data_IF_571484171428
#
_entry.id   IF_571484171428
#
_cell.length_a   1.000
_cell.length_b   1.000
_cell.length_c   1.000
_cell.angle_alpha   90.00
_cell.angle_beta   90.00
_cell.angle_gamma   90.00
#
_symmetry.space_group_name_H-M   'P 1'
#
loop_
_entity.id
_entity.type
_entity.pdbx_description
1 polymer ?
#
# COMPACT_ATOMS: atom_id res chain seq x y z
N UNK A 1 -14.63 35.62 13.39
CA UNK A 1 -15.03 34.50 12.45
C UNK A 1 -14.46 32.97 12.22
N UNK A 2 -13.74 32.34 12.86
CA UNK A 2 -13.28 31.01 12.72
C UNK A 2 -13.33 30.15 13.44
N UNK A 3 -14.51 29.76 13.90
CA UNK A 3 -14.64 28.52 15.32
C UNK A 3 -15.76 27.30 14.81
N UNK A 4 -16.15 27.47 13.51
CA UNK A 4 -16.52 26.42 12.44
C UNK A 4 -15.75 25.36 11.90
N UNK A 5 -14.76 25.84 11.98
CA UNK A 5 -13.95 24.97 11.59
C UNK A 5 -13.00 23.97 12.41
N UNK A 6 -13.01 24.08 13.39
CA UNK A 6 -11.90 23.41 14.44
C UNK A 6 -12.98 22.03 15.14
N UNK A 7 -14.47 22.34 15.26
CA UNK A 7 -15.67 21.12 15.64
C UNK A 7 -15.66 20.05 14.62
N UNK A 8 -14.88 20.13 13.03
CA UNK A 8 -15.37 18.98 12.30
C UNK A 8 -13.99 18.07 12.61
N UNK A 9 -12.75 18.71 13.26
CA UNK A 9 -11.48 17.95 13.50
C UNK A 9 -11.43 17.16 14.73
N UNK A 10 -11.93 18.11 15.99
CA UNK A 10 -11.76 17.05 17.10
C UNK A 10 -13.39 15.97 17.60
N UNK A 11 -12.42 14.66 17.88
CA UNK A 11 -12.74 14.01 18.57
C UNK A 11 -14.43 13.29 17.82
N UNK A 12 -14.12 11.57 17.45
CA UNK A 12 -15.39 11.36 18.08
C UNK A 12 -16.41 10.52 16.73
N UNK A 13 -15.52 11.52 15.56
CA UNK A 13 -16.83 11.42 13.98
C UNK A 13 -15.49 10.59 13.55
N UNK A 14 -14.64 9.50 13.96
CA UNK A 14 -14.79 7.96 13.41
C UNK A 14 -16.17 7.43 13.25
N UNK A 15 -17.07 8.53 12.72
CA UNK A 15 -18.55 7.98 12.36
C UNK A 15 -18.60 6.98 10.83
N UNK A 16 -17.78 5.98 11.03
CA UNK A 16 -18.86 4.76 11.37
C UNK A 16 -20.21 4.22 10.57
N UNK A 17 -19.86 5.12 8.99
CA UNK A 17 -21.39 4.74 8.20
C UNK A 17 -20.51 3.17 7.55
N UNK A 18 -20.71 2.17 8.02
CA UNK A 18 -20.84 0.93 7.42
C UNK A 18 -19.51 0.49 6.57
N UNK A 19 -18.63 1.28 6.68
CA UNK A 19 -17.56 1.44 5.51
C UNK A 19 -16.54 0.59 5.47
N UNK A 20 -16.45 -0.30 3.94
CA UNK A 20 -15.10 -0.90 4.28
C UNK A 20 -13.54 -0.95 4.92
N UNK A 21 -13.75 0.57 4.60
CA UNK A 21 -12.52 1.29 4.81
C UNK A 21 -12.53 2.01 5.39
N UNK A 22 -11.36 1.87 6.86
CA UNK A 22 -10.85 2.45 8.01
C UNK A 22 -9.64 3.24 7.40
N UNK A 23 -10.13 4.85 8.20
CA UNK A 23 -9.02 5.89 7.94
C UNK A 23 -8.44 6.36 9.56
N UNK A 24 -7.15 6.64 9.27
CA UNK A 24 -6.84 7.26 10.99
C UNK A 24 -5.57 7.88 10.57
N UNK A 25 -5.51 9.21 11.33
CA UNK A 25 -4.65 10.27 10.97
C UNK A 25 -3.02 9.67 11.70
N UNK A 26 -1.70 10.02 10.82
CA UNK A 26 -1.01 9.84 11.25
C UNK A 26 0.14 11.43 11.62
N UNK A 27 1.39 11.27 12.60
CA UNK A 27 1.53 12.45 12.59
C UNK A 27 2.44 13.45 10.94
N UNK A 28 2.49 12.18 9.97
CA UNK A 28 2.78 12.29 8.83
C UNK A 28 1.94 12.58 7.60
N UNK A 29 0.50 12.78 7.89
CA UNK A 29 -0.43 12.29 7.20
C UNK A 29 -1.41 11.49 7.68
N UNK A 30 -2.17 10.35 6.62
CA UNK A 30 -3.39 9.58 7.10
C UNK A 30 -3.06 8.30 6.25
N UNK A 31 -3.67 7.78 7.37
CA UNK A 31 -3.63 6.01 6.75
C UNK A 31 -5.04 5.21 6.06
N UNK A 32 -5.08 4.77 5.11
CA UNK A 32 -6.60 4.36 4.50
C UNK A 32 -6.23 2.53 4.34
N UNK A 33 -7.27 1.65 5.09
CA UNK A 33 -6.98 0.30 5.27
C UNK A 33 -8.44 0.01 4.99
N UNK A 34 -8.70 -1.41 4.35
CA UNK A 34 -9.55 -2.32 4.60
C UNK A 34 -10.11 -2.39 6.35
N UNK A 35 -11.79 -2.31 6.43
CA UNK A 35 -11.76 -2.66 7.99
C UNK A 35 -11.24 -4.25 8.42
N UNK A 36 -10.78 -4.64 9.34
CA UNK A 36 -10.50 -6.04 9.65
C UNK A 36 -12.05 -6.70 9.71
N UNK A 37 -12.17 -6.98 8.85
CA UNK A 37 -13.95 -8.23 9.41
C UNK A 37 -13.46 -9.20 10.52
N UNK A 38 -13.79 -9.00 11.83
CA UNK A 38 -13.81 -9.26 13.16
C UNK A 38 -13.77 -10.80 13.39
N UNK A 39 -14.50 -11.47 12.42
CA UNK A 39 -14.92 -12.63 12.52
C UNK A 39 -14.86 -14.26 11.04
N UNK A 40 -14.16 -13.43 10.29
CA UNK A 40 -14.49 -14.66 8.93
C UNK A 40 -12.94 -13.80 7.85
N UNK A 41 -12.43 -13.24 8.14
CA UNK A 41 -11.42 -12.50 7.31
C UNK A 41 -10.51 -13.53 5.53
N UNK A 42 -11.33 -13.76 4.56
CA UNK A 42 -10.99 -14.91 3.56
C UNK A 42 -9.54 -14.80 3.77
N UNK A 43 -9.16 -13.45 3.75
CA UNK A 43 -7.68 -13.33 3.37
C UNK A 43 -6.58 -13.58 4.74
N UNK A 44 -7.15 -13.56 5.77
CA UNK A 44 -6.44 -14.31 6.76
C UNK A 44 -6.70 -15.48 7.30
N UNK A 45 -7.49 -15.92 6.53
CA UNK A 45 -7.62 -17.87 6.30
C UNK A 45 -6.41 -18.33 5.18
N UNK A 46 -6.11 -17.08 3.95
CA UNK A 46 -5.35 -17.78 2.89
C UNK A 46 -4.38 -17.75 3.23
N UNK A 47 -3.74 -16.41 4.16
CA UNK A 47 -2.26 -16.63 4.45
C UNK A 47 -2.47 -17.66 5.91
N UNK A 48 -3.16 -18.31 6.21
CA UNK A 48 -3.14 -18.96 7.32
C UNK A 48 -2.50 -20.67 6.87
N UNK A 49 -3.78 -20.83 5.28
CA UNK A 49 -3.76 -21.91 4.75
C UNK A 49 -2.19 -22.16 3.71
N UNK A 50 -1.92 -20.82 3.15
CA UNK A 50 -0.56 -20.91 1.94
C UNK A 50 0.18 -21.13 3.20
N UNK A 51 0.38 -21.19 4.20
CA UNK A 51 1.41 -20.97 5.86
C UNK A 51 1.37 -22.79 5.76
N UNK A 52 0.43 -23.08 6.58
CA UNK A 52 0.39 -24.60 6.25
C UNK A 52 0.62 -25.58 5.46
N UNK A 53 0.24 -24.81 3.82
CA UNK A 53 0.81 -25.70 2.80
C UNK A 53 2.20 -25.84 2.85
N UNK A 54 2.83 -24.67 2.85
CA UNK A 54 4.18 -24.37 2.98
C UNK A 54 5.16 -24.86 4.37
N UNK A 55 4.62 -25.32 5.20
CA UNK A 55 5.02 -25.53 6.51
C UNK A 55 4.61 -27.37 6.50
N UNK A 56 3.79 -28.03 5.92
CA UNK A 56 3.86 -29.08 5.82
C UNK A 56 4.82 -30.27 4.50
N UNK A 57 4.94 -29.00 3.62
CA UNK A 57 6.13 -29.60 2.83
C UNK A 57 7.37 -29.87 2.76
N UNK A 58 7.86 -29.10 4.20
CA UNK A 58 9.14 -29.59 4.49
C UNK A 58 9.17 -31.26 5.87
N UNK A 59 8.57 -31.78 6.35
CA UNK A 59 8.32 -33.31 6.62
C UNK A 59 8.08 -34.00 5.12
N UNK A 60 7.38 -33.59 4.24
CA UNK A 60 7.08 -34.48 3.19
C UNK A 60 8.17 -35.15 2.67
N UNK A 61 8.98 -33.89 2.91
CA UNK A 61 10.60 -33.82 2.13
C UNK A 61 10.99 -34.94 2.80
N UNK A 62 10.56 -35.09 4.28
CA UNK A 62 11.80 -35.80 5.02
C UNK A 62 11.51 -37.26 4.66
N UNK A 63 9.53 -37.07 4.70
CA UNK A 63 8.89 -38.74 4.60
C UNK A 63 9.74 -39.32 3.46
N UNK A 64 10.12 -38.74 2.13
CA UNK A 64 11.22 -38.73 1.10
C UNK A 64 12.09 -39.72 1.47
N UNK A 65 13.07 -39.16 2.38
CA UNK A 65 14.25 -40.46 2.92
C UNK A 65 14.26 -41.41 3.53
N UNK A 66 13.10 -41.86 4.02
CA UNK A 66 12.42 -42.35 4.85
C UNK A 66 11.47 -43.62 3.67
N UNK A 67 11.32 -43.52 2.87
CA UNK A 67 10.40 -44.61 1.99
C UNK A 67 11.56 -46.14 1.64
N UNK A 68 10.84 -46.61 1.86
CA UNK A 68 11.84 -48.22 1.87
C UNK A 68 11.85 -48.71 0.58
N UNK A 69 11.32 -48.35 -0.48
CA UNK A 69 11.08 -48.91 -1.73
C UNK A 69 12.19 -48.13 -2.46
N UNK A 70 13.12 -46.94 -2.13
CA UNK A 70 13.76 -46.33 -2.91
C UNK A 70 15.42 -45.82 -2.57
N UNK A 71 15.44 -47.11 -1.58
CA UNK A 71 17.03 -47.52 -1.24
C UNK A 71 17.91 -47.99 -1.99
N UNK A 72 17.65 -48.15 -3.49
CA UNK A 72 18.56 -48.70 -4.59
C UNK A 72 19.61 -47.69 -4.73
N UNK A 73 20.87 -48.41 -4.26
CA UNK A 73 22.25 -47.27 -4.07
C UNK A 73 22.93 -47.02 -5.65
N UNK A 74 21.57 -46.83 -6.41
CA UNK A 74 22.23 -46.33 -8.11
C UNK A 74 22.53 -44.73 -7.54
N UNK A 75 23.07 -44.24 -8.08
CA UNK A 75 23.88 -42.46 -7.74
C UNK A 75 22.97 -41.86 -8.42
N UNK A 76 22.38 -42.65 -9.79
CA UNK A 76 20.91 -41.50 -9.81
C UNK A 76 19.70 -41.61 -9.05
N UNK A 77 19.63 -42.42 -8.30
CA UNK A 77 18.35 -42.61 -7.41
C UNK A 77 18.61 -41.46 -6.34
N UNK A 78 19.80 -41.29 -5.74
CA UNK A 78 20.38 -40.56 -4.88
C UNK A 78 19.93 -38.99 -5.14
N UNK A 79 20.76 -38.72 -6.67
CA UNK A 79 20.68 -37.17 -7.11
C UNK A 79 19.60 -37.04 -7.07
N UNK A 80 18.28 -37.81 -7.75
CA UNK A 80 17.12 -37.37 -7.78
C UNK A 80 16.60 -36.99 -6.45
N UNK A 81 16.54 -37.89 -5.57
CA UNK A 81 15.78 -37.75 -4.03
C UNK A 81 16.42 -36.32 -3.66
N UNK A 82 17.74 -35.82 -3.53
CA UNK A 82 18.36 -34.72 -3.51
C UNK A 82 17.45 -34.03 -4.18
N UNK A 83 17.58 -34.14 -4.91
CA UNK A 83 16.58 -32.65 -6.57
C UNK A 83 15.69 -32.73 -5.96
N UNK A 84 14.59 -33.32 -5.21
CA UNK A 84 13.15 -33.44 -5.38
C UNK A 84 13.23 -32.77 -3.23
N UNK A 85 13.77 -33.21 -3.31
CA UNK A 85 13.87 -32.52 -1.20
C UNK A 85 14.61 -31.08 -1.58
N UNK A 86 15.02 -30.72 -2.09
CA UNK A 86 15.54 -29.39 -2.45
C UNK A 86 14.49 -28.65 -2.63
N UNK A 87 14.04 -29.43 -4.50
CA UNK A 87 12.84 -28.36 -4.46
C UNK A 87 11.43 -28.29 -3.37
N UNK A 88 11.03 -29.33 -2.51
CA UNK A 88 10.22 -29.16 -1.43
C UNK A 88 10.21 -27.93 -0.64
N UNK A 89 11.96 -27.93 -0.56
CA UNK A 89 12.35 -27.22 0.59
C UNK A 89 12.16 -25.63 0.10
N UNK A 90 12.91 -25.82 -0.96
CA UNK A 90 12.47 -24.20 -2.34
C UNK A 90 10.98 -23.37 -2.27
N UNK A 91 10.65 -24.54 -2.26
CA UNK A 91 9.21 -24.17 -3.04
C UNK A 91 7.97 -24.02 -1.06
N UNK A 92 8.39 -24.75 -0.58
CA UNK A 92 7.53 -24.47 1.06
C UNK A 92 8.42 -23.07 1.61
N UNK A 93 9.35 -22.77 1.56
CA UNK A 93 9.78 -21.20 2.12
C UNK A 93 9.25 -20.57 1.41
N UNK A 94 9.32 -20.60 -0.20
CA UNK A 94 9.16 -19.63 -0.97
C UNK A 94 7.55 -19.31 -0.60
N UNK A 95 6.88 -20.15 -0.85
CA UNK A 95 5.06 -20.48 -0.01
C UNK A 95 5.30 -19.59 0.95
N UNK A 96 5.75 -19.71 2.17
CA UNK A 96 5.89 -19.48 3.41
C UNK A 96 6.56 -17.81 3.45
N UNK A 97 7.31 -17.47 3.05
CA UNK A 97 7.66 -16.13 2.87
C UNK A 97 6.92 -15.36 1.96
N UNK A 98 6.02 -15.95 1.02
CA UNK A 98 5.17 -15.13 0.50
C UNK A 98 3.74 -15.31 1.00
N UNK A 99 3.37 -15.65 1.89
CA UNK A 99 2.45 -15.43 2.71
C UNK A 99 2.48 -14.48 3.91
N UNK A 100 3.77 -14.02 4.22
CA UNK A 100 4.12 -13.28 5.38
C UNK A 100 4.17 -11.76 4.67
N UNK A 101 4.03 -11.70 3.25
CA UNK A 101 4.00 -10.37 2.70
C UNK A 101 2.71 -9.47 2.64
N UNK A 102 1.22 -10.35 3.34
CA UNK A 102 -0.28 -10.19 3.25
C UNK A 102 -0.57 -10.22 2.07
N UNK A 103 -2.01 -10.30 2.03
CA UNK A 103 -3.00 -9.75 1.17
C UNK A 103 -3.76 -8.43 1.35
N UNK A 104 -3.50 -7.85 2.19
CA UNK A 104 -4.79 -6.77 2.44
C UNK A 104 -4.72 -5.48 2.17
N UNK A 105 -5.00 -4.64 1.42
CA UNK A 105 -4.46 -3.50 0.36
C UNK A 105 -4.49 -2.42 1.81
N UNK A 106 -3.17 -1.39 2.31
CA UNK A 106 -3.35 -0.12 2.73
C UNK A 106 -2.71 0.80 2.07
N UNK A 107 -2.98 1.45 1.60
CA UNK A 107 -2.18 2.95 0.89
C UNK A 107 -2.35 4.07 2.29
N UNK A 108 -0.80 4.97 2.24
CA UNK A 108 -0.79 5.91 3.06
C UNK A 108 -0.49 6.80 2.51
N UNK A 109 -0.65 8.07 3.34
CA UNK A 109 -0.62 9.77 2.28
C UNK A 109 0.65 10.21 3.66
N UNK A 110 1.73 10.06 2.82
CA UNK A 110 2.73 11.69 3.75
C UNK A 110 2.63 13.00 3.08
N UNK A 111 2.19 13.23 3.47
CA UNK A 111 1.34 15.16 2.90
C UNK A 111 2.88 15.74 3.67
N UNK A 112 3.61 15.37 5.09
CA UNK A 112 5.11 15.89 4.49
C UNK A 112 6.13 15.66 3.49
N UNK A 113 5.69 14.61 3.39
CA UNK A 113 7.03 14.01 1.89
C UNK A 113 6.18 14.54 0.75
N UNK A 114 4.88 14.80 0.33
CA UNK A 114 4.32 14.44 -0.48
C UNK A 114 4.60 13.10 -1.35
N UNK A 115 4.05 11.94 -0.67
CA UNK A 115 4.03 10.67 -1.25
C UNK A 115 2.81 9.87 -0.80
N UNK A 116 2.34 9.23 -1.65
CA UNK A 116 1.61 8.17 -1.67
C UNK A 116 1.90 6.90 -1.73
N UNK A 117 2.61 6.11 -0.83
CA UNK A 117 2.44 4.59 -0.54
C UNK A 117 1.43 3.73 -0.47
N UNK A 118 1.45 3.01 -0.97
CA UNK A 118 0.58 1.62 -1.87
C UNK A 118 1.52 0.53 -1.32
N UNK A 119 0.80 -0.51 -0.08
CA UNK A 119 1.27 -1.69 -0.08
C UNK A 119 0.37 -2.66 0.74
N UNK A 120 0.74 -3.41 1.48
CA UNK A 120 -0.10 -4.80 1.53
C UNK A 120 0.17 -4.79 3.30
N UNK A 121 -0.84 -5.28 3.80
CA UNK A 121 -0.43 -5.37 5.53
C UNK A 121 -1.15 -7.10 5.42
N UNK A 122 -0.02 -7.50 6.11
CA UNK A 122 -0.08 -9.10 6.52
C UNK A 122 -0.96 -9.16 7.96
N UNK A 123 -1.35 -10.39 8.49
CA UNK A 123 -2.31 -10.76 9.42
C UNK A 123 -1.34 -9.98 11.38
N UNK A 124 -0.30 -9.90 11.26
CA UNK A 124 0.54 -9.32 11.98
C UNK A 124 0.41 -7.57 11.97
N UNK A 125 -0.83 -6.98 11.07
CA UNK A 125 -0.72 -5.44 10.78
C UNK A 125 0.69 -5.07 10.91
N UNK A 126 1.70 -5.53 9.88
CA UNK A 126 3.13 -4.95 9.20
C UNK A 126 2.02 -4.92 7.92
N UNK A 127 2.91 -3.55 7.76
CA UNK A 127 3.03 -2.60 6.25
C UNK A 127 4.24 -2.87 5.66
N UNK A 128 4.04 -3.69 4.57
CA UNK A 128 4.93 -4.05 3.30
C UNK A 128 4.37 -2.96 2.07
N UNK A 129 5.57 -2.02 1.99
CA UNK A 129 5.13 -1.08 0.95
C UNK A 129 5.84 -1.54 -0.66
N UNK A 130 4.79 -1.60 -1.69
CA UNK A 130 4.84 -2.19 -2.80
C UNK A 130 5.30 -0.81 -3.65
N UNK A 131 4.71 0.13 -3.69
CA UNK A 131 4.87 1.27 -4.27
C UNK A 131 4.84 2.69 -3.45
N UNK A 132 5.68 3.49 -4.07
CA UNK A 132 5.59 4.82 -3.37
C UNK A 132 5.42 5.53 -5.15
N UNK A 133 4.62 6.58 -5.03
CA UNK A 133 3.76 7.72 -5.63
C UNK A 133 4.24 9.15 -5.08
N UNK A 134 4.99 9.43 -6.13
CA UNK A 134 5.25 10.94 -5.82
C UNK A 134 4.17 11.65 -6.49
N UNK A 135 3.97 12.43 -5.56
CA UNK A 135 2.73 14.04 -6.00
C UNK A 135 2.39 14.42 -6.80
N UNK A 136 4.18 14.43 -7.05
CA UNK A 136 4.31 15.27 -8.27
C UNK A 136 3.79 15.04 -9.62
N UNK A 137 3.72 13.22 -9.56
CA UNK A 137 3.86 12.17 -11.23
C UNK A 137 1.85 11.89 -10.98
N UNK A 138 1.44 12.26 -9.92
CA UNK A 138 -0.03 12.34 -9.75
C UNK A 138 -0.63 13.57 -10.45
N UNK A 139 -1.52 13.07 -11.46
CA UNK A 139 -1.80 14.01 -12.52
C UNK A 139 -3.81 14.35 -11.32
N UNK A 140 -4.18 12.96 -10.75
CA UNK A 140 -5.65 13.12 -10.70
C UNK A 140 -6.17 12.04 -10.02
N UNK A 141 -7.20 12.24 -9.09
CA UNK A 141 -7.48 11.19 -8.13
C UNK A 141 -9.06 11.18 -8.05
N UNK A 142 -9.34 9.80 -8.64
CA UNK A 142 -11.03 9.96 -9.12
C UNK A 142 -11.50 8.57 -8.48
N UNK A 143 -12.81 8.34 -8.33
CA UNK A 143 -13.65 7.52 -8.53
C UNK A 143 -14.28 7.27 -9.39
N UNK A 144 -14.17 5.97 -9.83
CA UNK A 144 -14.64 4.56 -10.93
C UNK A 144 -16.11 4.62 -10.51
N UNK A 145 -17.00 4.46 -10.66
CA UNK A 145 -17.88 3.66 -10.82
C UNK A 145 -18.30 2.77 -11.81
N UNK A 146 -18.82 1.62 -11.18
CA UNK A 146 -18.97 0.29 -12.26
C UNK A 146 -20.16 0.47 -13.08
N UNK A 147 -19.88 -0.07 -14.08
CA UNK A 147 -21.42 0.09 -14.59
C UNK A 147 -22.36 -1.16 -14.62
N UNK A 148 -21.77 -2.09 -14.00
CA UNK A 148 -22.86 -3.61 -13.50
C UNK A 148 -23.08 -3.69 -11.99
N UNK A 149 -24.52 -3.59 -11.72
CA UNK A 149 -25.17 -3.65 -10.15
C UNK A 149 -24.24 -4.08 -9.29
N UNK A 150 -24.29 -3.97 -8.70
CA UNK A 150 -23.63 -4.42 -7.27
C UNK A 150 -22.06 -4.42 -7.12
N UNK A 151 -21.65 -4.17 -8.05
CA UNK A 151 -20.05 -3.83 -8.02
C UNK A 151 -19.80 -2.59 -7.55
N UNK A 152 -18.78 -2.65 -6.49
CA UNK A 152 -18.19 -1.69 -5.50
C UNK A 152 -17.58 -0.51 -6.80
N UNK A 153 -17.86 0.66 -6.20
CA UNK A 153 -16.68 1.61 -6.79
C UNK A 153 -15.72 1.49 -6.54
N UNK A 154 -14.35 2.00 -7.24
CA UNK A 154 -13.00 2.09 -7.05
C UNK A 154 -12.15 3.69 -7.23
N UNK A 155 -11.53 3.78 -6.29
CA UNK A 155 -10.86 4.99 -6.11
C UNK A 155 -9.57 4.69 -6.74
N UNK A 156 -8.82 5.74 -7.75
CA UNK A 156 -8.25 5.20 -9.01
C UNK A 156 -7.16 6.75 -8.95
N UNK A 157 -5.98 6.58 -9.29
CA UNK A 157 -5.15 7.56 -8.90
C UNK A 157 -4.69 7.36 -10.50
N UNK A 158 -4.39 8.87 -11.53
CA UNK A 158 -3.99 8.53 -12.55
C UNK A 158 -2.69 9.35 -12.60
N UNK A 159 -1.79 8.93 -13.05
CA UNK A 159 -0.20 9.78 -12.97
C UNK A 159 -0.35 10.13 -14.71
N UNK A 160 0.54 11.49 -14.07
CA UNK A 160 1.14 12.20 -15.41
C UNK A 160 1.64 11.59 -16.43
N UNK A 161 2.89 11.06 -15.85
CA UNK A 161 3.44 9.84 -17.42
C UNK A 161 2.62 8.94 -17.88
N UNK A 162 1.51 9.30 -18.53
CA UNK A 162 1.24 8.18 -19.70
C UNK A 162 -0.79 7.63 -18.95
N UNK A 163 -1.17 7.00 -19.62
CA UNK A 163 -2.78 7.02 -19.37
C UNK A 163 -2.88 5.47 -18.22
N UNK A 164 -2.15 4.93 -17.47
CA UNK A 164 -1.99 4.47 -16.35
C UNK A 164 -2.40 4.89 -15.21
N UNK A 165 -3.92 3.59 -14.87
CA UNK A 165 -4.41 4.36 -13.54
C UNK A 165 -4.16 3.20 -12.34
N UNK A 166 -3.86 3.37 -11.17
CA UNK A 166 -3.67 2.67 -10.29
C UNK A 166 -4.38 2.51 -9.21
N UNK A 167 -5.04 1.15 -9.30
CA UNK A 167 -6.42 1.31 -8.33
C UNK A 167 -5.79 1.28 -6.50
N UNK A 168 -6.17 2.88 -5.85
CA UNK A 168 -6.30 2.03 -4.92
C UNK A 168 -7.07 1.70 -3.61
N UNK A 169 -8.19 1.88 -3.74
CA UNK A 169 -9.33 1.39 -2.57
C UNK A 169 -10.54 1.05 -3.51
N UNK A 170 -11.28 -0.10 -2.89
CA UNK A 170 -12.68 -0.26 -3.69
C UNK A 170 -13.52 -0.21 -2.50
N UNK A 171 -14.76 0.04 -2.65
CA UNK A 171 -16.35 0.59 -1.71
C UNK A 171 -17.21 1.07 -2.38
N UNK A 172 -18.43 1.69 -1.49
CA UNK A 172 -19.63 2.39 -1.81
C UNK A 172 -18.86 4.20 -2.33
N UNK A 173 -19.44 4.99 -3.30
CA UNK A 173 -19.09 5.73 -3.46
C UNK A 173 -19.52 6.60 -2.46
N UNK A 174 -20.23 6.76 -1.37
CA UNK A 174 -20.64 7.46 -0.12
C UNK A 174 -19.58 7.08 0.85
N UNK A 175 -18.37 5.88 0.18
CA UNK A 175 -17.33 6.03 1.62
C UNK A 175 -16.17 6.68 1.04
N UNK A 176 -16.08 6.44 -0.58
CA UNK A 176 -14.88 6.95 -1.00
C UNK A 176 -14.81 8.00 -1.41
N UNK A 177 -16.00 9.38 -1.06
CA UNK A 177 -16.02 10.40 -1.66
C UNK A 177 -15.43 11.17 -0.25
N UNK A 178 -15.49 10.99 0.60
CA UNK A 178 -14.62 11.85 1.96
C UNK A 178 -13.20 11.33 1.63
N UNK A 179 -12.74 10.53 1.54
CA UNK A 179 -11.64 9.85 1.09
C UNK A 179 -10.80 10.94 -0.07
N UNK A 180 -11.25 10.92 -1.11
CA UNK A 180 -11.04 11.45 -1.68
C UNK A 180 -10.87 13.13 -1.84
N UNK A 181 -12.00 13.91 -1.20
CA UNK A 181 -12.02 14.94 -0.85
C UNK A 181 -11.06 15.06 -0.13
N UNK A 182 -10.71 14.45 0.88
CA UNK A 182 -9.18 14.61 1.99
C UNK A 182 -7.61 14.17 0.58
N UNK A 183 -7.80 13.40 0.11
CA UNK A 183 -6.73 12.76 -0.53
C UNK A 183 -6.73 14.53 -1.81
N UNK A 184 -7.32 14.84 -2.17
CA UNK A 184 -7.38 16.65 -2.97
C UNK A 184 -7.19 17.66 -2.13
N UNK A 185 -7.46 16.96 -0.81
CA UNK A 185 -6.89 18.61 -0.28
C UNK A 185 -4.93 18.72 0.26
N UNK A 186 -4.74 17.05 0.63
CA UNK A 186 -3.42 17.08 0.70
C UNK A 186 -2.53 16.26 -0.11
N UNK A 187 -2.51 15.93 -1.16
CA UNK A 187 -2.26 16.32 -2.63
C UNK A 187 -2.28 17.44 -3.00
N UNK A 188 -2.80 18.45 -2.73
CA UNK A 188 -1.81 19.54 -3.45
C UNK A 188 -0.42 20.07 -2.85
N UNK A 189 0.30 20.19 -4.35
CA UNK A 189 1.40 20.59 -4.32
C UNK A 189 1.62 21.80 -3.02
N UNK A 190 2.54 21.32 -2.13
CA UNK A 190 3.19 22.86 -1.46
C UNK A 190 3.03 24.14 -2.18
N UNK A 191 2.15 25.08 -2.22
CA UNK A 191 1.81 25.98 -2.74
C UNK A 191 3.49 26.89 -2.62
N UNK A 192 3.69 26.59 -4.20
CA UNK A 192 5.49 27.49 -3.83
C UNK A 192 5.15 28.38 -3.41
N UNK A 193 5.07 28.90 -2.33
CA UNK A 193 5.70 29.92 -1.81
C UNK A 193 6.63 30.75 -2.48
N UNK A 194 6.04 31.64 -3.85
CA UNK A 194 6.58 32.90 -4.64
C UNK A 194 7.03 33.75 -3.07
N UNK A 195 7.94 33.54 -2.23
CA UNK A 195 8.69 34.53 -1.64
C UNK A 195 9.35 35.11 -2.89
N UNK A 196 8.50 36.39 -2.80
CA UNK A 196 9.21 37.83 -3.44
C UNK A 196 10.75 37.50 -3.10
N UNK A 197 11.69 36.92 -3.40
CA UNK A 197 12.76 37.27 -3.68
C UNK A 197 12.84 38.82 -4.55
N UNK A 198 12.75 40.12 -3.67
CA UNK A 198 12.52 40.94 -3.95
C UNK A 198 14.12 41.29 -4.01
N UNK A 199 14.36 41.32 -5.50
CA UNK A 199 15.86 41.67 -6.22
C UNK A 199 16.02 43.40 -5.58
N UNK A 200 16.72 43.35 -4.83
CA UNK A 200 17.19 44.48 -4.03
C UNK A 200 17.93 45.13 -5.13
N UNK A 201 17.27 45.60 -6.37
CA UNK A 201 18.27 46.35 -7.15
C UNK A 201 19.24 46.99 -6.56
N UNK A 202 20.38 47.02 -6.19
CA UNK A 202 20.96 48.07 -5.95
C UNK A 202 21.10 48.95 -6.83
N UNK A 203 21.35 50.11 -5.94
CA UNK A 203 21.37 51.54 -6.61
C UNK A 203 22.50 51.67 -6.99
N UNK A 204 22.74 52.38 -8.25
CA UNK A 204 23.17 53.50 -8.66
C UNK A 204 24.25 53.91 -8.10
N UNK A 205 25.94 53.16 -8.06
CA UNK A 205 26.65 53.91 -8.29
C UNK A 205 27.01 54.98 -9.50
N UNK A 206 27.34 56.64 -8.96
CA UNK A 206 27.59 57.44 -9.59
C UNK A 206 28.84 57.35 -9.58
N UNK A 207 29.62 57.41 -10.33
CA UNK A 207 31.39 57.46 -10.55
C UNK A 207 31.27 58.81 -10.86
N UNK A 208 32.19 60.17 -10.20
CA UNK A 208 32.80 61.46 -10.41
C UNK A 208 33.80 61.26 -11.48
N UNK A 209 33.81 61.61 -12.07
CA UNK A 209 35.29 62.26 -12.76
C UNK A 209 36.02 62.96 -12.05
N UNK A 210 37.63 63.02 -11.81
CA UNK A 210 38.20 64.43 -11.68
C UNK A 210 40.04 63.82 -12.29
N UNK A 211 40.16 64.94 -13.04
CA UNK A 211 41.37 65.06 -13.12
C UNK A 211 42.49 64.06 -14.51
#
# INVERSE_FOLDING_TARGET
MNALAEDFWNTETAQTIASKLRVWDAHWGFNVSEKKKRKNDKSTLWELGIKLVGMMMIPAAGIILFLPGLQVSTTSVVVVQAAMLFAFLAVGFGLHRYADRGFRTKFQVDSARGELRIGTLNAKDRFFVRTILSVTNIESVFIVRSKEPGKPAQLRVRMKTGTTTVPLAEGSERTLVPILERMIVTLQPPRANKRRVRTMTTGKFIRASFG
#
